data_IF_270219181669
#
_entry.id   IF_270219181669
#
_cell.length_a   1.000
_cell.length_b   1.000
_cell.length_c   1.000
_cell.angle_alpha   90.00
_cell.angle_beta   90.00
_cell.angle_gamma   90.00
#
_symmetry.space_group_name_H-M   'P 1'
#
loop_
_entity.id
_entity.type
_entity.pdbx_description
1 polymer ?
#
# COMPACT_ATOMS: atom_id res chain seq x y z
N UNK A 1 40.27 -3.00 46.17
CA UNK A 1 41.08 -1.90 46.50
C UNK A 1 40.37 -0.21 46.40
N UNK A 2 39.76 0.28 47.40
CA UNK A 2 39.54 1.26 48.03
C UNK A 2 38.59 2.12 46.99
N UNK A 3 37.02 2.61 46.99
CA UNK A 3 36.57 3.99 47.77
C UNK A 3 37.04 5.07 47.68
N UNK A 4 36.22 5.85 46.57
CA UNK A 4 36.85 7.39 47.69
C UNK A 4 35.28 7.56 46.94
N UNK A 5 34.30 7.93 47.68
CA UNK A 5 33.28 9.27 47.47
C UNK A 5 33.15 10.74 47.72
N UNK A 6 32.91 11.90 47.02
CA UNK A 6 32.64 13.32 47.40
C UNK A 6 31.39 13.41 47.00
N UNK A 7 30.61 14.14 48.47
CA UNK A 7 29.46 14.47 48.67
C UNK A 7 30.28 16.01 48.56
N UNK A 8 29.33 16.91 47.67
CA UNK A 8 28.96 18.11 48.12
C UNK A 8 28.03 18.49 47.17
N UNK A 9 27.19 20.09 47.37
CA UNK A 9 26.55 20.65 48.10
C UNK A 9 25.64 21.65 46.86
N UNK A 10 24.19 21.79 47.93
CA UNK A 10 23.29 22.36 47.89
C UNK A 10 23.78 23.79 47.60
N UNK A 11 22.91 25.09 46.75
CA UNK A 11 23.01 26.40 47.33
C UNK A 11 21.22 26.77 46.46
N UNK A 12 20.17 26.55 46.98
CA UNK A 12 18.90 27.72 46.64
C UNK A 12 19.00 29.11 46.72
N UNK A 13 18.44 29.73 45.96
CA UNK A 13 18.59 31.08 46.08
C UNK A 13 16.89 31.29 45.36
N UNK A 14 15.90 31.65 46.29
CA UNK A 14 15.29 32.52 46.23
C UNK A 14 15.12 33.77 46.25
N UNK A 15 14.21 34.72 45.57
CA UNK A 15 13.98 36.19 45.61
C UNK A 15 13.39 36.20 44.36
N UNK A 16 12.30 36.81 44.12
CA UNK A 16 11.01 37.74 44.89
C UNK A 16 9.96 38.23 43.92
N UNK A 17 8.78 38.32 44.73
CA UNK A 17 7.67 38.79 44.23
C UNK A 17 7.56 40.27 44.02
N UNK A 18 6.99 40.73 42.80
CA UNK A 18 6.33 41.67 42.22
C UNK A 18 5.07 42.01 41.79
N UNK A 19 3.96 41.97 42.89
CA UNK A 19 2.38 41.74 42.27
C UNK A 19 2.57 43.44 41.96
N UNK A 20 2.14 43.73 40.79
CA UNK A 20 1.17 45.24 40.66
C UNK A 20 0.01 45.05 40.01
N UNK A 21 -1.18 44.96 41.07
CA UNK A 21 -2.58 44.68 40.12
C UNK A 21 -3.01 46.35 39.96
N UNK A 22 -4.21 46.50 38.66
CA UNK A 22 -4.96 47.45 38.29
C UNK A 22 -5.28 47.92 36.92
N UNK A 23 -6.23 47.56 36.35
CA UNK A 23 -7.82 47.77 36.89
C UNK A 23 -8.49 47.88 35.25
N UNK A 24 -9.20 47.28 35.02
CA UNK A 24 -10.46 48.05 34.58
C UNK A 24 -10.52 48.31 32.85
N UNK A 25 -11.87 47.20 32.44
CA UNK A 25 -12.40 47.96 31.14
C UNK A 25 -12.15 47.47 30.13
N UNK A 26 -13.68 46.40 29.94
CA UNK A 26 -14.04 46.64 28.47
C UNK A 26 -13.89 45.58 27.32
N UNK A 27 -14.94 45.19 27.09
CA UNK A 27 -15.32 44.02 25.95
C UNK A 27 -14.94 44.35 24.45
N UNK A 28 -13.89 43.58 24.11
CA UNK A 28 -14.21 43.51 22.50
C UNK A 28 -13.99 41.95 22.40
N UNK A 29 -15.16 41.01 21.90
CA UNK A 29 -15.04 39.76 21.17
C UNK A 29 -14.74 40.10 19.77
N UNK A 30 -13.55 39.62 19.46
CA UNK A 30 -12.78 39.25 18.62
C UNK A 30 -11.95 38.09 18.55
N UNK A 31 -13.45 37.06 17.79
CA UNK A 31 -12.11 35.48 18.26
C UNK A 31 -11.33 35.88 16.64
N UNK A 32 -10.07 36.48 17.04
CA UNK A 32 -8.82 36.23 16.28
C UNK A 32 -8.37 34.90 16.95
N UNK A 33 -8.50 33.88 15.97
CA UNK A 33 -7.87 32.77 16.30
C UNK A 33 -6.08 32.80 15.93
N UNK A 34 -5.64 33.20 17.23
CA UNK A 34 -3.93 32.42 17.12
C UNK A 34 -3.64 32.01 16.19
N UNK A 35 -2.59 32.48 15.16
CA UNK A 35 -1.68 32.12 14.02
C UNK A 35 -0.65 31.57 14.97
N UNK A 36 -0.90 30.88 16.24
CA UNK A 36 0.67 30.38 16.92
C UNK A 36 1.28 29.39 15.95
N UNK A 37 2.48 29.47 15.69
CA UNK A 37 3.59 28.92 14.72
C UNK A 37 2.76 27.07 15.18
N UNK A 38 1.71 26.55 14.26
CA UNK A 38 1.55 25.13 14.48
C UNK A 38 2.11 24.57 13.48
N UNK A 39 2.96 23.42 14.23
CA UNK A 39 3.71 22.25 13.50
C UNK A 39 2.80 21.13 13.87
N UNK A 40 2.46 20.48 12.41
CA UNK A 40 1.83 19.08 12.02
C UNK A 40 2.91 18.20 12.17
N UNK A 41 3.16 16.54 12.45
CA UNK A 41 3.53 15.56 12.47
C UNK A 41 3.02 14.44 11.86
N UNK A 42 3.93 14.42 10.89
CA UNK A 42 3.11 13.56 9.46
C UNK A 42 4.27 12.49 9.63
N UNK A 43 3.69 11.16 9.03
CA UNK A 43 4.18 9.39 8.39
C UNK A 43 3.74 9.40 7.48
N UNK A 44 4.87 9.65 6.43
CA UNK A 44 4.64 8.61 4.99
C UNK A 44 4.94 7.64 5.27
N UNK A 45 4.02 7.18 4.31
CA UNK A 45 4.82 5.36 3.67
C UNK A 45 5.95 5.31 2.72
N UNK A 46 7.29 4.80 2.78
CA UNK A 46 7.95 4.91 1.46
C UNK A 46 7.10 4.16 -0.10
N UNK A 47 6.70 5.11 -0.76
CA UNK A 47 6.43 5.07 -2.39
C UNK A 47 7.16 5.10 -3.53
N UNK A 48 8.14 6.43 -3.30
CA UNK A 48 9.60 6.02 -4.32
C UNK A 48 10.58 4.66 -3.99
N UNK A 49 11.59 5.20 -4.62
CA UNK A 49 12.66 4.13 -4.94
C UNK A 49 13.53 4.00 -3.54
N UNK A 50 13.26 4.98 -2.57
CA UNK A 50 14.02 4.62 -1.25
C UNK A 50 13.14 5.72 -0.54
N UNK A 51 13.67 5.43 1.30
CA UNK A 51 13.13 6.58 2.03
C UNK A 51 13.43 7.76 1.91
N UNK A 52 14.89 8.01 1.81
CA UNK A 52 15.55 9.22 1.18
C UNK A 52 14.78 10.06 0.08
N UNK A 53 14.24 9.07 -1.86
CA UNK A 53 13.86 9.59 -2.54
C UNK A 53 12.81 10.33 -2.13
N UNK A 54 11.62 9.91 -0.93
CA UNK A 54 10.31 10.06 -0.58
C UNK A 54 10.59 11.54 -0.07
N UNK A 55 11.52 11.29 0.74
CA UNK A 55 11.68 12.87 1.17
C UNK A 55 12.45 13.90 0.60
N UNK A 56 12.91 13.73 -0.54
CA UNK A 56 13.58 14.55 -1.54
C UNK A 56 12.14 15.16 -2.57
N UNK A 57 11.11 14.08 -3.07
CA UNK A 57 9.96 14.64 -3.23
C UNK A 57 8.73 15.25 -2.42
N UNK A 58 8.51 14.64 -1.42
CA UNK A 58 7.80 15.34 -0.32
C UNK A 58 8.20 16.96 0.23
N UNK A 59 9.49 16.94 0.94
CA UNK A 59 10.09 18.19 1.33
C UNK A 59 9.12 19.56 0.22
N UNK A 60 9.84 19.62 -1.24
CA UNK A 60 9.11 20.89 -1.29
C UNK A 60 7.52 21.07 -1.44
N UNK A 61 6.98 20.30 -1.75
CA UNK A 61 5.46 19.96 -1.49
C UNK A 61 4.76 20.32 -0.09
N UNK A 62 5.61 19.68 0.87
CA UNK A 62 5.27 20.35 2.19
C UNK A 62 5.65 22.10 2.65
N UNK A 63 6.69 22.48 2.39
CA UNK A 63 7.56 23.79 1.96
C UNK A 63 6.56 24.19 1.42
N UNK A 64 5.89 24.13 -0.03
CA UNK A 64 5.25 25.24 -0.28
C UNK A 64 3.56 25.04 0.12
N UNK A 65 3.07 23.81 1.11
CA UNK A 65 2.23 24.24 1.90
C UNK A 65 2.17 24.93 2.90
N UNK A 66 3.06 24.75 3.82
CA UNK A 66 3.77 26.10 4.74
C UNK A 66 3.71 27.30 4.36
N UNK A 67 4.48 27.63 3.22
CA UNK A 67 4.29 28.64 2.49
C UNK A 67 2.84 29.47 2.22
N UNK A 68 1.88 28.73 2.01
CA UNK A 68 0.77 29.06 1.68
C UNK A 68 -0.16 28.98 2.93
N UNK A 69 -0.26 28.21 3.91
CA UNK A 69 -0.53 27.99 5.57
C UNK A 69 -0.33 28.62 6.35
N UNK A 70 1.36 28.89 6.88
CA UNK A 70 2.20 29.10 7.51
C UNK A 70 1.72 27.82 8.88
N UNK A 71 1.71 26.65 8.23
CA UNK A 71 1.65 25.28 9.14
C UNK A 71 2.85 24.89 8.60
N UNK A 72 3.70 24.80 9.64
CA UNK A 72 4.95 23.58 9.46
C UNK A 72 4.49 22.01 9.55
N UNK A 73 5.13 21.38 8.91
CA UNK A 73 5.18 19.79 8.87
C UNK A 73 6.51 18.92 9.21
N UNK A 74 6.36 19.08 10.23
CA UNK A 74 7.68 17.42 10.45
C UNK A 74 7.59 16.03 9.93
N UNK A 75 7.89 15.80 8.67
CA UNK A 75 8.10 14.96 7.97
C UNK A 75 8.88 13.60 8.44
N UNK A 76 8.38 12.34 8.68
CA UNK A 76 9.07 11.21 8.92
C UNK A 76 8.48 9.64 7.71
N UNK A 77 9.17 9.25 7.15
CA UNK A 77 9.48 8.22 5.73
C UNK A 77 9.73 6.85 6.62
N UNK A 78 8.50 6.12 6.46
CA UNK A 78 8.54 5.07 7.23
C UNK A 78 8.23 4.13 5.94
N UNK A 79 9.71 2.70 6.49
CA UNK A 79 9.48 1.44 5.41
C UNK A 79 8.29 0.62 5.75
N UNK A 80 7.81 0.13 4.58
CA UNK A 80 6.25 -0.76 4.64
C UNK A 80 6.45 -1.46 5.63
N UNK A 81 7.71 -2.55 6.18
CA UNK A 81 8.38 -3.04 7.73
C UNK A 81 8.16 -3.13 8.07
N UNK A 82 7.59 -1.76 8.92
CA UNK A 82 7.67 -1.48 10.23
C UNK A 82 6.86 -0.45 10.04
N UNK A 83 6.14 0.33 9.21
CA UNK A 83 4.97 1.28 9.07
C UNK A 83 3.40 0.37 10.03
N UNK A 84 2.95 -0.36 9.50
CA UNK A 84 1.98 -0.84 10.31
C UNK A 84 2.45 -1.08 12.12
N UNK A 85 3.21 -1.64 12.10
CA UNK A 85 3.84 -2.33 13.61
C UNK A 85 3.83 -0.93 14.44
N UNK A 86 4.56 0.27 13.81
CA UNK A 86 4.51 1.63 14.09
C UNK A 86 3.15 2.51 14.77
N UNK A 87 2.07 2.12 14.18
CA UNK A 87 0.86 2.29 13.76
C UNK A 87 0.40 1.79 15.31
N UNK A 88 0.71 0.70 15.40
CA UNK A 88 -0.40 -0.35 16.31
C UNK A 88 0.27 0.21 17.04
N UNK A 89 1.77 0.65 17.46
CA UNK A 89 2.38 1.11 18.78
C UNK A 89 1.42 2.40 19.06
N UNK A 90 2.00 3.68 17.83
CA UNK A 90 0.92 4.54 18.25
C UNK A 90 -0.47 4.69 18.84
N UNK A 91 -1.24 3.79 18.60
CA UNK A 91 -2.42 3.64 18.96
C UNK A 91 -2.23 2.85 20.89
N UNK A 92 -1.37 2.46 20.93
CA UNK A 92 -1.10 1.78 22.49
C UNK A 92 -1.03 2.26 23.35
N UNK A 93 0.35 3.36 22.83
CA UNK A 93 1.06 4.40 23.72
C UNK A 93 0.21 5.66 24.13
N UNK A 94 -0.40 5.54 22.70
CA UNK A 94 -1.16 7.50 22.84
C UNK A 94 -0.17 8.61 21.89
N UNK A 95 1.11 7.85 21.50
CA UNK A 95 2.10 9.02 21.07
C UNK A 95 1.98 8.42 19.30
N UNK A 96 1.00 9.62 19.05
CA UNK A 96 0.83 9.34 17.66
C UNK A 96 1.02 10.46 16.76
N UNK A 97 1.61 10.25 15.80
CA UNK A 97 1.52 11.57 14.85
C UNK A 97 0.17 12.51 14.20
N UNK A 98 0.07 13.44 13.91
CA UNK A 98 -1.52 14.07 13.06
C UNK A 98 -1.70 13.46 12.72
N UNK A 99 -1.08 13.29 11.02
CA UNK A 99 -1.45 12.26 9.96
C UNK A 99 -0.53 11.13 9.73
N UNK A 100 -0.88 10.66 9.27
CA UNK A 100 -0.14 8.93 8.92
C UNK A 100 -0.71 8.49 7.56
N UNK A 101 0.02 8.13 6.91
CA UNK A 101 -0.36 7.24 5.53
C UNK A 101 -0.43 5.70 5.83
N UNK A 102 -1.52 5.53 5.92
CA UNK A 102 -2.12 4.05 5.44
C UNK A 102 -2.16 3.19 4.26
N UNK A 103 -1.66 1.91 4.09
CA UNK A 103 -1.82 1.21 3.42
C UNK A 103 -3.74 0.89 3.28
N UNK A 104 -4.15 1.13 2.01
CA UNK A 104 -5.64 1.13 2.05
C UNK A 104 -6.18 0.02 2.19
N UNK A 105 -5.94 -1.44 2.56
CA UNK A 105 -6.49 -2.59 2.89
C UNK A 105 -6.52 -2.51 4.16
N UNK A 106 -5.64 -1.61 5.30
CA UNK A 106 -5.59 -1.18 6.62
C UNK A 106 -6.52 -0.77 7.02
N UNK A 107 -7.49 -0.08 6.61
CA UNK A 107 -8.31 1.19 6.28
C UNK A 107 -9.91 0.27 7.42
N UNK A 108 -10.10 -0.95 7.08
CA UNK A 108 -11.36 -1.23 8.03
C UNK A 108 -10.73 -1.99 9.31
N UNK A 109 -9.40 -2.63 9.41
CA UNK A 109 -8.95 -2.88 11.01
C UNK A 109 -8.51 -1.96 11.31
N UNK A 110 -8.08 -0.74 11.26
CA UNK A 110 -7.33 0.52 11.82
C UNK A 110 -8.70 1.09 11.97
N UNK A 111 -9.64 1.67 11.88
CA UNK A 111 -11.22 1.90 11.82
C UNK A 111 -11.88 1.23 12.95
N UNK A 112 -11.35 0.34 12.99
CA UNK A 112 -11.99 -0.55 14.49
C UNK A 112 -11.35 -0.47 15.43
N UNK A 113 -10.09 0.35 15.53
CA UNK A 113 -9.50 0.68 16.79
C UNK A 113 -9.85 1.74 17.69
N UNK A 114 -10.83 2.44 16.73
CA UNK A 114 -11.13 3.90 16.90
C UNK A 114 -10.37 4.86 17.45
N UNK A 115 -9.17 4.76 16.38
CA UNK A 115 -7.62 5.95 17.23
C UNK A 115 -7.84 6.88 15.65
N UNK A 116 -8.51 6.49 14.92
CA UNK A 116 -8.74 7.51 13.81
C UNK A 116 -9.70 8.61 13.74
N UNK A 117 -9.67 9.97 13.29
CA UNK A 117 -10.63 10.45 12.84
C UNK A 117 -11.36 10.25 12.31
N UNK A 118 -12.97 10.35 11.89
CA UNK A 118 -13.98 9.62 11.21
C UNK A 118 -14.24 11.52 9.93
N UNK A 119 -13.79 11.00 9.04
CA UNK A 119 -13.91 11.70 7.85
C UNK A 119 -15.81 11.81 7.45
N UNK A 120 -16.49 12.75 8.95
CA UNK A 120 -17.99 12.46 8.33
C UNK A 120 -18.67 13.89 7.75
N UNK A 121 -19.57 14.11 7.99
CA UNK A 121 -19.90 15.21 7.13
C UNK A 121 -19.65 16.68 7.26
N UNK A 122 -18.70 16.84 8.03
CA UNK A 122 -17.77 18.47 8.46
C UNK A 122 -16.26 18.09 8.22
N UNK A 123 -15.94 16.73 8.80
CA UNK A 123 -14.16 16.73 8.39
C UNK A 123 -14.39 16.32 6.83
N UNK A 124 -15.29 15.77 5.76
CA UNK A 124 -15.72 15.24 4.67
C UNK A 124 -15.62 16.51 4.06
N UNK A 125 -16.26 17.69 4.35
CA UNK A 125 -16.29 19.05 3.91
C UNK A 125 -15.26 19.77 3.47
N UNK A 126 -14.42 19.43 4.88
CA UNK A 126 -13.30 20.68 5.16
C UNK A 126 -12.33 19.96 4.02
N UNK A 127 -12.18 18.84 3.49
CA UNK A 127 -11.43 18.35 2.84
C UNK A 127 -11.73 18.41 1.44
N UNK A 128 -12.61 19.15 0.89
CA UNK A 128 -13.16 19.45 -0.46
C UNK A 128 -14.45 18.65 -0.75
N UNK A 129 -14.77 17.64 -0.17
CA UNK A 129 -15.74 16.63 -0.25
C UNK A 129 -16.21 15.61 -0.57
N UNK A 130 -16.66 14.69 -0.54
CA UNK A 130 -16.55 13.09 -1.22
C UNK A 130 -16.57 12.82 -3.00
N UNK A 131 -16.97 13.96 -3.24
CA UNK A 131 -17.97 13.97 -4.88
C UNK A 131 -16.04 14.33 -5.85
N UNK A 132 -14.84 14.57 -5.21
CA UNK A 132 -13.82 14.83 -5.83
C UNK A 132 -13.24 13.48 -6.48
N UNK A 133 -13.06 12.45 -5.19
CA UNK A 133 -12.81 11.46 -5.05
C UNK A 133 -12.83 10.18 -6.38
N UNK A 134 -12.24 9.66 -6.66
CA UNK A 134 -12.83 8.15 -7.58
C UNK A 134 -13.68 7.24 -6.22
N UNK A 135 -14.80 6.55 -6.95
CA UNK A 135 -15.35 6.36 -5.52
C UNK A 135 -15.06 4.81 -5.38
N UNK A 136 -14.57 3.67 -6.40
CA UNK A 136 -14.08 2.77 -5.95
C UNK A 136 -12.29 3.17 -5.06
N UNK A 137 -11.89 3.90 -5.13
CA UNK A 137 -10.85 4.95 -4.13
C UNK A 137 -11.34 4.71 -2.90
N UNK A 138 -12.66 5.81 -3.06
CA UNK A 138 -12.72 6.11 -1.71
C UNK A 138 -13.56 5.16 -0.59
N UNK A 139 -14.04 4.17 -1.41
CA UNK A 139 -14.67 2.94 -0.96
C UNK A 139 -13.82 1.99 0.72
N UNK A 140 -12.31 1.90 -0.20
CA UNK A 140 -11.37 1.57 0.80
C UNK A 140 -10.83 2.43 1.90
N UNK A 141 -11.74 3.28 2.16
CA UNK A 141 -11.71 4.01 3.31
C UNK A 141 -12.07 3.57 4.70
N UNK A 142 -12.20 2.53 4.72
CA UNK A 142 -12.86 1.59 5.63
C UNK A 142 -14.13 0.70 6.16
N UNK A 143 -14.41 0.42 6.30
CA UNK A 143 -15.74 -0.25 6.56
C UNK A 143 -16.74 -0.17 5.67
N UNK A 144 -17.50 -0.64 4.98
CA UNK A 144 -18.33 -0.10 4.28
C UNK A 144 -19.88 0.24 5.19
N UNK A 145 -20.43 0.96 4.68
CA UNK A 145 -21.49 1.74 5.39
C UNK A 145 -21.36 2.66 6.54
N UNK A 146 -20.22 2.96 6.89
CA UNK A 146 -19.95 3.66 8.25
C UNK A 146 -18.84 5.04 7.14
N UNK A 147 -18.81 6.01 8.15
CA UNK A 147 -17.75 7.59 7.35
C UNK A 147 -16.44 6.34 7.99
N UNK A 148 -15.98 7.19 6.63
CA UNK A 148 -14.59 6.49 6.56
C UNK A 148 -13.63 7.42 7.48
N UNK A 149 -12.21 6.49 8.01
CA UNK A 149 -11.74 7.01 8.72
C UNK A 149 -10.39 7.02 8.22
N UNK A 150 -9.97 6.92 6.61
CA UNK A 150 -9.36 7.29 5.88
C UNK A 150 -10.17 7.84 4.14
N UNK A 151 -8.75 8.53 3.70
CA UNK A 151 -8.71 9.22 2.37
C UNK A 151 -8.01 9.13 1.66
N UNK A 152 -8.19 8.33 0.02
CA UNK A 152 -7.38 8.05 -1.09
C UNK A 152 -6.41 9.33 -1.01
N UNK A 153 -5.37 9.11 -1.10
CA UNK A 153 -3.60 9.42 -1.82
C UNK A 153 -3.36 9.47 -2.71
N UNK A 154 -2.73 8.20 -3.27
CA UNK A 154 -2.17 7.22 -4.09
C UNK A 154 -3.14 6.25 -4.69
N UNK A 155 -3.73 6.30 -6.00
CA UNK A 155 -3.93 5.50 -6.48
C UNK A 155 -3.18 4.25 -6.74
N UNK A 156 -3.07 2.73 -6.71
CA UNK A 156 -1.95 1.74 -7.44
C UNK A 156 -2.84 0.44 -7.74
N UNK A 157 -2.24 0.11 -8.91
CA UNK A 157 -3.31 -1.16 -9.35
C UNK A 157 -1.91 -2.20 -10.15
N UNK A 158 -2.09 -3.24 -9.88
CA UNK A 158 -1.19 -4.26 -10.56
C UNK A 158 -1.20 -4.91 -11.83
N UNK A 159 -0.49 -4.89 -12.73
CA UNK A 159 -0.14 -4.86 -14.11
C UNK A 159 0.67 -5.92 -14.15
N UNK A 160 0.83 -6.71 -15.50
CA UNK A 160 1.73 -7.92 -16.13
C UNK A 160 2.39 -6.85 -17.03
N UNK A 161 3.48 -6.72 -16.54
CA UNK A 161 4.76 -6.26 -17.53
C UNK A 161 5.72 -7.28 -18.39
N UNK A 162 6.09 -6.80 -19.56
CA UNK A 162 6.19 -7.94 -20.39
C UNK A 162 7.65 -7.38 -20.75
N UNK A 163 8.52 -8.18 -21.54
CA UNK A 163 10.24 -7.70 -22.02
C UNK A 163 9.47 -7.36 -23.61
N UNK A 164 9.24 -6.83 -24.01
CA UNK A 164 8.79 -6.38 -25.63
C UNK A 164 10.46 -7.16 -26.71
N UNK A 165 11.22 -7.07 -26.97
CA UNK A 165 12.35 -7.91 -27.38
C UNK A 165 12.65 -9.26 -26.88
N UNK A 166 12.31 -9.33 -25.82
CA UNK A 166 12.10 -11.46 -25.11
C UNK A 166 11.33 -11.49 -25.95
N UNK A 167 10.09 -11.06 -25.98
CA UNK A 167 8.54 -11.35 -27.07
C UNK A 167 8.71 -11.80 -28.28
N UNK A 168 9.73 -10.59 -28.50
CA UNK A 168 9.79 -10.25 -30.01
C UNK A 168 10.11 -11.46 -30.66
N UNK A 169 11.50 -11.86 -30.21
CA UNK A 169 12.50 -12.62 -30.29
C UNK A 169 11.77 -14.26 -30.40
N UNK A 170 11.00 -14.34 -29.86
CA UNK A 170 10.06 -15.53 -29.41
C UNK A 170 9.50 -15.74 -30.40
N UNK A 171 8.37 -14.73 -31.36
CA UNK A 171 7.64 -14.63 -31.91
C UNK A 171 6.10 -14.92 -30.78
N UNK A 172 6.28 -13.95 -29.63
CA UNK A 172 5.34 -14.07 -29.17
C UNK A 172 4.34 -13.08 -28.72
N UNK A 173 3.08 -12.81 -28.55
CA UNK A 173 2.13 -11.92 -28.52
C UNK A 173 2.07 -11.47 -26.91
N UNK A 174 1.90 -10.43 -26.25
CA UNK A 174 1.32 -9.89 -24.89
C UNK A 174 0.30 -10.82 -24.63
N UNK A 175 0.44 -11.37 -23.77
CA UNK A 175 -1.20 -12.92 -23.20
C UNK A 175 -2.39 -12.01 -22.58
N UNK A 176 -3.18 -12.67 -23.25
CA UNK A 176 -4.87 -12.26 -22.80
C UNK A 176 -5.44 -12.85 -21.52
N UNK A 177 -4.96 -14.13 -21.39
CA UNK A 177 -5.27 -15.05 -20.72
C UNK A 177 -4.22 -16.17 -19.73
N UNK A 178 -4.35 -16.29 -18.75
CA UNK A 178 -3.56 -17.13 -17.76
C UNK A 178 -2.63 -18.53 -18.64
N UNK A 179 -3.32 -18.77 -19.46
CA UNK A 179 -2.75 -19.99 -20.15
C UNK A 179 -1.84 -19.47 -20.87
N UNK A 180 -2.36 -18.65 -21.71
CA UNK A 180 -1.12 -17.87 -22.66
C UNK A 180 -0.06 -17.09 -21.68
N UNK A 181 -0.06 -16.39 -20.18
CA UNK A 181 0.79 -15.77 -19.58
C UNK A 181 1.39 -17.11 -19.11
N UNK A 182 1.28 -18.20 -19.05
CA UNK A 182 2.22 -19.81 -18.52
C UNK A 182 2.63 -20.06 -20.08
N UNK A 183 2.00 -19.99 -20.75
CA UNK A 183 2.87 -20.56 -22.46
C UNK A 183 4.12 -19.64 -22.21
N UNK A 184 3.65 -18.68 -22.50
CA UNK A 184 4.56 -17.34 -22.96
C UNK A 184 5.97 -17.68 -21.77
N UNK A 185 5.70 -17.64 -20.34
CA UNK A 185 6.49 -17.82 -19.78
C UNK A 185 7.49 -19.15 -19.43
N UNK A 186 6.78 -20.65 -19.78
CA UNK A 186 7.49 -21.55 -20.32
C UNK A 186 8.47 -21.47 -21.55
N UNK A 187 8.03 -20.75 -22.57
CA UNK A 187 8.59 -20.72 -23.85
C UNK A 187 10.22 -19.71 -23.59
N UNK A 188 9.82 -18.66 -22.68
CA UNK A 188 11.09 -18.32 -22.44
C UNK A 188 11.55 -18.19 -21.10
N UNK A 189 11.57 -19.40 -20.94
CA UNK A 189 12.15 -20.03 -19.54
C UNK A 189 13.57 -20.50 -19.70
N UNK A 190 14.84 -20.57 -20.04
CA UNK A 190 15.96 -21.04 -19.87
C UNK A 190 16.84 -20.92 -18.52
N UNK A 191 16.96 -22.15 -17.64
CA UNK A 191 17.30 -22.08 -16.03
C UNK A 191 19.00 -22.05 -16.78
N UNK A 192 19.71 -22.58 -18.15
CA UNK A 192 21.01 -22.48 -18.17
C UNK A 192 21.13 -21.29 -18.63
N UNK A 193 21.01 -20.40 -18.97
CA UNK A 193 21.64 -19.38 -19.19
C UNK A 193 20.62 -17.91 -17.96
N UNK A 194 20.54 -19.13 -16.93
CA UNK A 194 19.91 -18.02 -15.86
C UNK A 194 18.39 -17.28 -16.17
N UNK A 195 17.93 -17.32 -17.07
CA UNK A 195 16.93 -16.19 -17.48
C UNK A 195 15.48 -17.33 -17.47
N UNK A 196 14.54 -16.67 -17.07
CA UNK A 196 13.01 -16.98 -16.68
C UNK A 196 11.79 -16.32 -17.04
N UNK A 197 10.87 -17.18 -16.81
CA UNK A 197 9.42 -16.69 -17.63
C UNK A 197 9.45 -15.81 -16.68
N UNK A 198 9.30 -15.62 -15.21
CA UNK A 198 8.78 -14.48 -14.10
C UNK A 198 9.31 -14.70 -13.37
N UNK A 199 9.38 -13.38 -12.56
CA UNK A 199 9.72 -13.32 -11.07
C UNK A 199 8.15 -12.79 -10.11
N UNK A 200 8.68 -13.62 -9.43
CA UNK A 200 7.43 -13.64 -8.11
C UNK A 200 8.20 -13.21 -6.89
N UNK A 201 7.53 -12.20 -5.76
CA UNK A 201 7.80 -11.72 -4.76
C UNK A 201 7.53 -12.57 -3.82
N UNK A 202 7.97 -13.92 -3.89
CA UNK A 202 7.16 -15.14 -3.24
C UNK A 202 7.34 -15.53 -1.78
N UNK A 203 8.39 -14.75 -1.03
CA UNK A 203 8.78 -14.53 0.02
C UNK A 203 8.15 -13.21 0.88
N UNK A 204 7.64 -12.16 0.25
CA UNK A 204 6.85 -11.43 0.50
C UNK A 204 5.25 -11.72 0.72
N UNK A 205 4.76 -11.71 2.33
CA UNK A 205 3.18 -12.09 2.96
C UNK A 205 2.07 -10.96 2.27
N UNK A 206 2.66 -10.08 1.69
CA UNK A 206 1.67 -8.94 1.52
C UNK A 206 1.22 -9.18 0.32
N UNK A 207 2.49 -9.10 -0.81
CA UNK A 207 1.88 -9.50 -1.91
C UNK A 207 1.39 -11.03 -2.13
N UNK A 208 2.02 -12.16 -1.69
CA UNK A 208 1.01 -13.65 -1.65
C UNK A 208 -0.27 -13.29 -1.27
N UNK A 209 -0.33 -12.53 -0.46
CA UNK A 209 -2.16 -12.45 -0.02
C UNK A 209 -2.82 -11.52 -1.10
N UNK A 210 -2.02 -10.52 -1.47
CA UNK A 210 -2.67 -10.04 -2.81
C UNK A 210 -2.77 -10.76 -4.04
N UNK A 211 -2.03 -11.70 -4.34
CA UNK A 211 -1.94 -12.91 -5.77
C UNK A 211 -3.54 -13.81 -5.07
N UNK A 212 -3.40 -14.41 -4.26
CA UNK A 212 -4.14 -15.08 -3.28
C UNK A 212 -5.82 -14.93 -3.52
N UNK A 213 -5.74 -13.06 -3.37
CA UNK A 213 -7.16 -12.64 -3.60
C UNK A 213 -7.95 -12.28 -4.72
N UNK A 214 -6.59 -12.05 -6.02
CA UNK A 214 -6.73 -11.65 -7.34
C UNK A 214 -7.63 -12.92 -8.07
N UNK A 215 -6.52 -14.12 -7.54
CA UNK A 215 -7.08 -15.50 -8.11
C UNK A 215 -7.78 -15.87 -7.30
N UNK A 216 -8.23 -15.82 -6.03
CA UNK A 216 -9.50 -16.44 -5.80
C UNK A 216 -11.09 -15.76 -6.29
N UNK A 217 -10.69 -14.59 -6.31
CA UNK A 217 -11.44 -13.22 -7.38
C UNK A 217 -11.98 -13.55 -8.51
N UNK A 218 -10.72 -14.35 -9.12
CA UNK A 218 -10.74 -14.54 -10.53
C UNK A 218 -11.75 -15.92 -10.87
N UNK A 219 -11.61 -16.90 -9.88
CA UNK A 219 -12.64 -18.08 -9.44
C UNK A 219 -14.11 -17.72 -9.26
N UNK A 220 -14.06 -16.70 -8.90
CA UNK A 220 -15.62 -15.94 -8.38
C UNK A 220 -15.97 -16.28 -6.81
N UNK A 221 -14.72 -16.30 -5.95
CA UNK A 221 -14.45 -17.26 -4.73
C UNK A 221 -14.07 -15.79 -3.49
N UNK A 222 -15.19 -15.15 -2.33
CA UNK A 222 -14.57 -14.80 -1.48
C UNK A 222 -14.11 -15.27 -0.13
N UNK A 223 -13.51 -14.30 0.34
CA UNK A 223 -12.61 -14.88 1.23
C UNK A 223 -13.22 -14.65 2.47
N UNK A 224 -14.60 -13.79 2.80
CA UNK A 224 -15.58 -13.57 3.32
C UNK A 224 -17.05 -13.78 3.10
N UNK A 225 -17.83 -14.27 4.33
CA UNK A 225 -19.34 -13.90 3.39
C UNK A 225 -19.77 -12.67 4.16
N UNK A 226 -21.18 -12.61 3.71
CA UNK A 226 -21.76 -11.15 4.01
C UNK A 226 -22.01 -10.50 5.58
N UNK A 227 -21.54 -12.04 6.32
CA UNK A 227 -21.70 -11.80 8.11
C UNK A 227 -20.26 -11.31 8.34
N UNK A 228 -19.16 -11.46 7.49
CA UNK A 228 -17.98 -10.98 7.52
C UNK A 228 -17.24 -12.46 8.52
N UNK A 229 -17.59 -13.45 8.44
CA UNK A 229 -16.66 -14.86 8.49
C UNK A 229 -16.27 -14.97 7.82
N UNK A 230 -14.97 -15.61 7.76
CA UNK A 230 -14.18 -16.03 6.96
C UNK A 230 -14.60 -17.42 6.62
N UNK A 231 -14.30 -18.03 5.46
CA UNK A 231 -14.42 -18.82 4.22
C UNK A 231 -13.63 -19.01 3.62
N UNK A 232 -11.89 -19.33 4.03
CA UNK A 232 -10.58 -19.65 2.88
C UNK A 232 -10.67 -20.86 2.70
N UNK A 233 -11.51 -21.67 3.10
CA UNK A 233 -11.64 -23.25 2.81
C UNK A 233 -12.29 -23.29 1.63
N UNK A 234 -12.77 -22.80 0.52
CA UNK A 234 -13.35 -22.42 -0.38
C UNK A 234 -13.04 -22.97 -1.57
N UNK A 235 -13.38 -23.97 -1.95
CA UNK A 235 -12.60 -24.57 -3.37
C UNK A 235 -12.41 -23.46 -4.54
N UNK A 236 -13.01 -22.71 -4.61
CA UNK A 236 -12.35 -21.30 -5.81
C UNK A 236 -10.93 -20.79 -4.65
N UNK A 237 -11.01 -20.36 -3.51
CA UNK A 237 -9.63 -19.96 -2.40
C UNK A 237 -8.73 -21.14 -2.57
N UNK A 238 -8.96 -22.25 -2.28
CA UNK A 238 -7.80 -22.87 -2.81
C UNK A 238 -7.17 -23.36 -3.96
N UNK A 239 -8.13 -23.52 -5.03
CA UNK A 239 -7.58 -23.40 -6.55
C UNK A 239 -7.00 -22.18 -6.75
N UNK A 240 -7.50 -20.64 -6.55
CA UNK A 240 -6.48 -19.96 -6.76
C UNK A 240 -5.24 -19.60 -6.02
N UNK A 241 -5.19 -20.46 -5.03
CA UNK A 241 -3.44 -20.05 -4.61
C UNK A 241 -3.04 -21.29 -5.00
N UNK A 242 -3.21 -22.69 -5.09
CA UNK A 242 -2.60 -23.70 -5.52
C UNK A 242 -2.05 -23.05 -7.41
N UNK A 243 -3.28 -22.38 -8.37
CA UNK A 243 -2.42 -21.77 -9.32
C UNK A 243 -2.08 -20.95 -9.64
N UNK A 244 -1.44 -20.16 -8.39
CA UNK A 244 -0.20 -19.21 -7.91
C UNK A 244 0.82 -19.89 -7.69
N UNK A 245 0.88 -20.93 -7.17
CA UNK A 245 2.28 -22.13 -6.66
C UNK A 245 2.50 -22.65 -7.73
N UNK A 246 1.75 -22.81 -8.70
CA UNK A 246 2.11 -23.60 -10.02
C UNK A 246 2.98 -23.19 -10.85
N UNK A 247 2.93 -22.09 -10.88
CA UNK A 247 4.15 -20.83 -11.67
C UNK A 247 5.52 -21.48 -10.91
N UNK A 248 5.70 -21.62 -9.75
CA UNK A 248 7.22 -22.37 -9.60
C UNK A 248 7.24 -23.74 -9.38
N UNK A 249 6.31 -24.61 -8.72
CA UNK A 249 6.14 -26.30 -8.72
C UNK A 249 5.79 -27.00 -9.83
N UNK A 250 4.82 -26.92 -10.63
CA UNK A 250 4.46 -27.25 -12.02
C UNK A 250 4.94 -26.59 -12.86
N UNK A 251 4.74 -25.39 -13.39
CA UNK A 251 5.03 -24.53 -14.49
C UNK A 251 6.44 -24.67 -14.48
N UNK A 252 7.32 -24.58 -13.57
CA UNK A 252 8.60 -23.97 -13.56
C UNK A 252 9.05 -22.72 -14.26
N UNK A 253 7.85 -21.61 -14.14
CA UNK A 253 8.50 -20.17 -14.82
C UNK A 253 9.21 -19.65 -13.77
N UNK A 254 9.40 -19.79 -12.75
CA UNK A 254 9.90 -18.74 -11.41
C UNK A 254 11.40 -19.53 -11.15
N UNK A 255 12.11 -18.78 -10.73
CA UNK A 255 13.34 -19.32 -9.96
C UNK A 255 12.81 -19.71 -8.67
N UNK A 256 13.53 -20.77 -7.88
CA UNK A 256 12.61 -20.98 -6.40
C UNK A 256 13.90 -20.21 -5.78
N UNK A 257 14.82 -19.57 -5.81
CA UNK A 257 15.14 -18.39 -5.20
C UNK A 257 14.05 -17.46 -4.67
N UNK A 258 13.06 -17.52 -5.72
CA UNK A 258 12.02 -16.61 -5.49
C UNK A 258 11.62 -15.99 -4.10
N UNK A 259 11.50 -17.51 -3.65
CA UNK A 259 11.03 -17.45 -2.15
C UNK A 259 11.54 -16.94 -0.94
N UNK A 260 12.35 -16.16 -1.26
CA UNK A 260 13.65 -15.23 -0.46
C UNK A 260 13.30 -13.86 -0.74
N UNK A 261 12.59 -13.46 -1.97
CA UNK A 261 12.30 -12.55 -2.33
C UNK A 261 10.84 -11.63 -1.39
N UNK A 262 11.28 -10.85 0.15
CA UNK A 262 10.72 -10.45 1.07
C UNK A 262 9.84 -9.34 0.36
N UNK A 263 10.13 -8.50 -0.41
CA UNK A 263 8.95 -7.53 -1.32
C UNK A 263 9.44 -7.61 -2.92
N UNK A 264 8.58 -6.94 -3.48
CA UNK A 264 8.45 -6.41 -4.85
C UNK A 264 9.76 -6.01 -5.47
N UNK A 265 11.13 -5.54 -4.59
CA UNK A 265 12.11 -4.58 -5.58
C UNK A 265 12.97 -5.72 -6.11
N UNK A 266 13.21 -6.72 -5.94
CA UNK A 266 13.68 -7.58 -6.04
C UNK A 266 13.64 -8.40 -7.45
N UNK A 267 12.26 -8.87 -7.75
CA UNK A 267 11.48 -9.36 -8.92
C UNK A 267 11.57 -8.09 -9.52
N UNK A 268 11.24 -6.99 -9.68
CA UNK A 268 11.54 -5.88 -10.57
C UNK A 268 12.52 -5.94 -10.76
N UNK A 269 13.96 -5.38 -10.17
CA UNK A 269 14.82 -5.69 -10.58
C UNK A 269 15.40 -6.77 -11.53
N UNK A 270 14.98 -8.02 -11.08
CA UNK A 270 15.69 -8.88 -12.11
C UNK A 270 14.62 -8.74 -13.56
N UNK A 271 13.63 -8.04 -13.54
CA UNK A 271 12.92 -7.89 -14.79
C UNK A 271 13.49 -6.86 -15.31
N UNK A 272 13.87 -5.59 -14.80
CA UNK A 272 14.58 -4.50 -15.46
C UNK A 272 15.95 -4.92 -16.03
N UNK A 273 16.55 -5.54 -15.25
CA UNK A 273 18.03 -6.18 -15.64
C UNK A 273 17.98 -7.66 -16.94
N UNK A 274 16.51 -7.74 -17.26
CA UNK A 274 16.79 -8.93 -18.67
C UNK A 274 17.14 -10.28 -18.10
N UNK A 275 16.97 -10.19 -16.78
CA UNK A 275 16.64 -11.95 -16.54
C UNK A 275 15.58 -12.84 -16.53
N UNK A 276 14.16 -11.78 -16.30
CA UNK A 276 12.83 -12.60 -16.39
C UNK A 276 12.23 -12.09 -17.70
N UNK A 277 11.41 -12.56 -18.00
CA UNK A 277 10.81 -11.77 -19.42
C UNK A 277 9.37 -11.14 -18.96
N UNK A 278 8.97 -11.45 -17.59
CA UNK A 278 8.01 -11.10 -17.20
C UNK A 278 7.91 -11.01 -15.32
N UNK A 279 6.88 -9.85 -15.21
CA UNK A 279 7.01 -9.90 -13.90
C UNK A 279 5.28 -9.00 -13.70
N UNK A 280 4.76 -9.05 -12.37
CA UNK A 280 3.20 -8.77 -12.39
C UNK A 280 3.66 -8.03 -10.85
N UNK A 281 3.53 -6.68 -11.03
CA UNK A 281 3.81 -5.24 -10.20
C UNK A 281 2.55 -4.50 -10.34
N UNK A 282 2.73 -3.35 -9.48
CA UNK A 282 1.55 -2.24 -9.31
C UNK A 282 2.50 -1.28 -10.23
N UNK A 283 2.23 -0.37 -10.51
CA UNK A 283 1.98 0.75 -11.56
C UNK A 283 3.68 1.52 -11.02
N UNK A 284 3.52 1.65 -9.57
CA UNK A 284 5.24 2.30 -9.85
C UNK A 284 6.20 1.87 -9.01
N UNK A 285 6.02 0.24 -9.85
CA UNK A 285 7.14 0.09 -10.47
C UNK A 285 7.89 0.24 -11.44
N UNK A 286 6.94 1.14 -12.46
CA UNK A 286 7.76 1.84 -13.76
C UNK A 286 8.74 2.92 -13.06
N UNK A 287 9.04 3.39 -12.41
CA UNK A 287 9.91 3.90 -12.03
C UNK A 287 10.99 3.34 -11.78
N UNK A 288 11.01 2.67 -10.57
CA UNK A 288 12.18 1.58 -10.60
C UNK A 288 12.71 0.73 -11.57
N UNK A 289 11.69 0.23 -12.72
CA UNK A 289 12.36 -0.41 -14.06
C UNK A 289 13.10 0.43 -14.58
N UNK A 290 13.14 1.64 -14.56
CA UNK A 290 13.83 2.38 -15.27
C UNK A 290 14.86 2.88 -14.52
N UNK A 291 14.67 3.20 -13.36
CA UNK A 291 16.06 3.66 -12.20
C UNK A 291 16.62 2.32 -12.38
N UNK A 292 16.51 1.06 -12.87
CA UNK A 292 17.25 0.03 -13.26
C UNK A 292 18.25 -0.30 -14.42
N UNK A 293 17.27 0.63 -15.10
CA UNK A 293 18.12 0.56 -16.46
C UNK A 293 17.55 0.08 -18.24
N UNK A 294 16.26 -0.29 -17.71
CA UNK A 294 15.09 -0.68 -18.83
C UNK A 294 14.72 0.73 -19.07
N UNK A 295 14.68 1.04 -20.02
CA UNK A 295 14.20 2.30 -21.15
C UNK A 295 12.62 2.11 -21.17
N UNK A 296 12.00 3.25 -20.57
CA UNK A 296 10.80 3.03 -21.60
C UNK A 296 10.53 2.90 -23.11
N UNK A 297 9.47 2.23 -23.17
CA UNK A 297 9.76 1.69 -24.43
C UNK A 297 9.94 0.09 -24.68
N UNK A 298 11.03 -0.46 -23.89
CA UNK A 298 11.38 -1.55 -23.72
C UNK A 298 10.59 -2.87 -23.17
N UNK A 299 9.74 -2.32 -22.77
CA UNK A 299 8.22 -3.44 -22.12
C UNK A 299 7.18 -2.31 -22.39
N UNK A 300 6.07 -3.34 -21.92
CA UNK A 300 5.15 -3.20 -22.36
C UNK A 300 3.85 -3.70 -21.05
N UNK A 301 2.64 -3.40 -20.53
CA UNK A 301 2.11 -3.34 -19.68
C UNK A 301 0.67 -4.08 -20.14
N UNK A 302 0.48 -5.27 -19.79
CA UNK A 302 -1.40 -5.96 -20.01
C UNK A 302 -1.81 -6.13 -18.54
N UNK A 303 -3.41 -5.86 -18.54
CA UNK A 303 -3.74 -6.49 -17.29
C UNK A 303 -3.29 -7.70 -16.94
N UNK A 304 -3.44 -7.85 -15.73
CA UNK A 304 -3.08 -9.06 -15.53
C UNK A 304 -3.98 -10.47 -15.28
N UNK A 305 -3.64 -11.54 -16.01
CA UNK A 305 -4.75 -12.17 -17.07
C UNK A 305 -5.51 -12.91 -16.29
N UNK A 306 -6.41 -13.29 -16.35
CA UNK A 306 -7.74 -14.51 -15.87
C UNK A 306 -7.55 -15.67 -16.44
N UNK A 307 -7.43 -16.73 -16.03
CA UNK A 307 -8.11 -17.78 -16.96
C UNK A 307 -9.06 -17.70 -18.02
N UNK A 308 -9.28 -18.37 -18.79
CA UNK A 308 -10.13 -18.60 -19.93
C UNK A 308 -11.66 -18.85 -19.15
N UNK A 309 -12.46 -17.72 -19.09
CA UNK A 309 -13.87 -18.06 -18.14
C UNK A 309 -14.08 -17.78 -17.03
N UNK A 310 -12.92 -17.20 -16.39
CA UNK A 310 -12.71 -16.74 -15.03
C UNK A 310 -13.07 -14.97 -14.74
N UNK A 311 -13.60 -14.73 -14.13
CA UNK A 311 -14.19 -13.52 -13.75
C UNK A 311 -12.43 -12.07 -14.16
N UNK A 312 -12.60 -11.43 -15.07
CA UNK A 312 -11.47 -9.84 -15.29
C UNK A 312 -10.96 -9.15 -13.99
N UNK A 313 -10.93 -9.54 -13.05
CA UNK A 313 -9.95 -9.46 -11.56
C UNK A 313 -8.46 -9.12 -12.07
N UNK A 314 -7.70 -8.63 -12.62
CA UNK A 314 -6.65 -7.74 -12.37
C UNK A 314 -5.77 -7.32 -11.14
N UNK A 315 -6.56 -7.38 -10.46
CA UNK A 315 -5.94 -6.28 -9.29
C UNK A 315 -6.78 -6.14 -8.06
N UNK A 316 -6.30 -6.22 -6.96
CA UNK A 316 -7.08 -5.45 -6.32
C UNK A 316 -7.22 -3.96 -5.73
N UNK A 317 -8.06 -3.04 -5.36
CA UNK A 317 -7.90 -2.05 -5.51
C UNK A 317 -6.80 -1.47 -4.56
N UNK A 318 -5.72 -0.91 -4.73
CA UNK A 318 -4.61 -0.61 -4.18
C UNK A 318 -4.47 0.78 -4.18
N UNK A 319 -3.82 0.93 -2.80
CA UNK A 319 -3.40 2.44 -2.30
C UNK A 319 -2.95 3.16 -1.01
N UNK A 320 -2.95 3.61 -1.22
CA UNK A 320 -2.09 4.70 0.01
C UNK A 320 -3.43 5.87 0.51
N UNK A 321 -3.73 5.72 1.82
CA UNK A 321 -4.69 6.82 1.94
C UNK A 321 -4.16 7.42 3.64
N UNK A 322 -4.69 8.52 3.56
CA UNK A 322 -4.46 9.58 4.55
C UNK A 322 -4.98 9.12 5.88
N UNK A 323 -4.79 8.99 6.86
CA UNK A 323 -5.66 9.14 7.98
C UNK A 323 -5.31 10.43 9.28
N UNK A 324 -6.01 10.88 10.19
CA UNK A 324 -5.70 12.16 11.04
C UNK A 324 -5.82 11.16 12.51
N UNK A 325 -4.82 10.77 13.17
CA UNK A 325 -5.24 10.38 14.71
C UNK A 325 -6.15 10.88 15.42
N UNK A 326 -7.18 11.05 15.84
CA UNK A 326 -7.98 11.13 16.59
C UNK A 326 -7.59 12.32 17.57
N UNK A 327 -6.74 12.04 18.75
CA UNK A 327 -5.87 12.56 19.93
C UNK A 327 -5.12 13.43 19.00
N UNK A 328 -5.26 13.83 18.18
CA UNK A 328 -4.37 15.49 17.18
C UNK A 328 -4.97 16.78 18.10
N UNK A 329 -4.22 17.45 18.72
CA UNK A 329 -4.59 18.64 18.74
C UNK A 329 -4.71 19.84 17.58
N UNK A 330 -4.07 19.21 16.98
CA UNK A 330 -4.16 20.61 15.54
C UNK A 330 -5.22 19.62 14.49
N UNK A 331 -6.14 19.50 14.71
CA UNK A 331 -7.62 19.02 13.80
C UNK A 331 -7.71 19.42 12.57
N UNK A 332 -8.06 21.05 13.18
CA UNK A 332 -8.16 22.14 11.47
C UNK A 332 -6.67 21.97 10.81
N UNK A 333 -5.42 22.25 11.11
CA UNK A 333 -4.00 22.10 10.38
C UNK A 333 -4.19 20.72 9.97
N UNK A 334 -4.50 19.65 10.54
CA UNK A 334 -4.76 18.31 9.90
C UNK A 334 -5.47 18.04 8.56
N UNK A 335 -7.02 18.64 8.71
CA UNK A 335 -8.05 18.67 7.88
C UNK A 335 -7.42 19.73 6.61
N UNK A 336 -6.66 20.56 7.03
CA UNK A 336 -6.73 21.32 5.80
C UNK A 336 -5.22 20.96 5.12
N UNK A 337 -3.94 19.91 6.02
CA UNK A 337 -3.14 19.28 5.39
C UNK A 337 -3.69 17.84 4.30
N UNK A 338 -4.66 17.58 4.52
CA UNK A 338 -5.64 16.48 3.97
C UNK A 338 -5.99 16.87 2.83
N UNK A 339 -6.76 17.99 3.06
CA UNK A 339 -7.23 18.74 1.72
C UNK A 339 -5.91 19.28 0.80
N UNK A 340 -5.24 19.75 1.13
CA UNK A 340 -3.96 20.09 0.18
C UNK A 340 -3.18 18.74 -0.32
N UNK A 341 -3.04 17.70 0.26
CA UNK A 341 -2.62 16.58 -0.15
C UNK A 341 -3.48 16.15 -1.40
N UNK A 342 -4.25 15.96 -0.89
CA UNK A 342 -5.76 15.58 -2.03
C UNK A 342 -6.29 16.62 -2.59
N UNK A 343 -5.48 17.90 -2.97
CA UNK A 343 -6.05 18.65 -4.68
C UNK A 343 -5.12 17.53 -5.74
N UNK A 344 -6.05 18.55 -6.88
CA UNK A 344 -5.43 18.29 -8.33
C UNK A 344 -4.26 18.29 -8.61
N UNK A 345 -3.40 19.98 -7.92
CA UNK A 345 -2.27 19.83 -8.29
C UNK A 345 -1.01 19.16 -7.47
N UNK A 346 -1.56 19.04 -6.17
CA UNK A 346 -0.36 17.97 -5.45
C UNK A 346 -0.36 16.74 -6.11
N UNK A 347 -2.20 16.19 -6.39
CA UNK A 347 -1.84 14.78 -7.32
C UNK A 347 -1.13 14.67 -7.94
N UNK A 348 -1.29 15.94 -9.08
CA UNK A 348 -0.29 15.93 -10.58
C UNK A 348 1.20 15.93 -9.74
N UNK A 349 1.40 16.90 -8.87
CA UNK A 349 3.03 17.15 -8.46
C UNK A 349 3.57 15.53 -8.20
N UNK A 350 2.94 15.07 -7.54
CA UNK A 350 3.04 13.54 -6.49
C UNK A 350 2.90 12.49 -7.59
N UNK A 351 2.48 12.39 -8.93
CA UNK A 351 1.99 11.24 -8.95
C UNK A 351 2.91 10.59 -9.98
N UNK A 352 3.99 11.92 -10.79
CA UNK A 352 4.79 11.58 -11.76
C UNK A 352 5.99 10.96 -10.68
N UNK A 353 6.83 11.48 -9.82
CA UNK A 353 7.87 10.64 -9.17
C UNK A 353 7.33 9.61 -8.57
N UNK A 354 5.89 9.13 -7.78
CA UNK A 354 5.92 8.44 -7.29
C UNK A 354 5.00 7.03 -7.85
N UNK A 355 5.00 7.37 -9.37
CA UNK A 355 4.48 6.63 -10.66
C UNK A 355 3.03 6.37 -9.88
N UNK A 356 2.44 7.07 -9.08
CA UNK A 356 0.93 6.47 -8.70
C UNK A 356 -0.32 7.29 -9.43
N UNK A 357 -1.38 6.17 -9.67
CA UNK A 357 -2.60 6.38 -10.37
C UNK A 357 -3.66 7.80 -9.16
N UNK A 358 -3.92 8.59 -10.44
CA UNK A 358 -4.90 9.69 -9.69
C UNK A 358 -5.73 9.44 -8.76
N UNK A 359 -6.25 9.48 -7.38
CA UNK A 359 -7.33 9.01 -6.79
C UNK A 359 -9.22 9.89 -7.28
N UNK A 360 -8.80 11.21 -7.81
CA UNK A 360 -9.33 12.37 -7.90
C UNK A 360 -10.22 12.09 -9.42
N UNK A 361 -11.64 12.11 -9.44
CA UNK A 361 -12.34 11.90 -11.06
C UNK A 361 -11.75 12.88 -11.90
N UNK A 362 -11.28 13.97 -11.52
CA UNK A 362 -11.20 15.08 -12.80
C UNK A 362 -9.73 14.69 -13.21
N UNK A 363 -8.70 14.08 -12.52
CA UNK A 363 -7.18 13.75 -12.78
C UNK A 363 -7.14 12.69 -13.72
N UNK A 364 -5.76 13.06 -14.41
CA UNK A 364 -5.17 12.44 -15.30
C UNK A 364 -3.92 11.54 -14.68
N UNK A 365 -3.52 10.22 -15.11
CA UNK A 365 -1.66 9.59 -14.56
C UNK A 365 -1.02 10.52 -15.38
N UNK A 366 -0.20 11.11 -14.78
CA UNK A 366 1.04 11.43 -15.32
C UNK A 366 2.34 10.63 -14.94
N UNK A 367 2.69 9.72 -14.21
CA UNK A 367 3.53 8.77 -14.04
C UNK A 367 4.64 8.57 -15.04
N UNK A 368 3.81 7.95 -16.26
CA UNK A 368 4.33 7.70 -17.52
C UNK A 368 4.07 8.53 -18.80
N UNK A 369 4.99 8.66 -19.48
CA UNK A 369 4.48 8.74 -21.28
C UNK A 369 4.26 8.08 -21.91
N UNK A 370 3.90 6.77 -21.59
CA UNK A 370 3.61 5.79 -22.46
C UNK A 370 2.19 5.94 -22.51
N UNK A 371 1.26 6.12 -23.37
CA UNK A 371 -0.02 6.32 -23.27
C UNK A 371 -0.59 4.90 -23.41
N UNK A 372 -0.64 4.21 -23.73
CA UNK A 372 -0.75 2.73 -23.44
C UNK A 372 -0.76 1.46 -22.30
N UNK A 373 0.58 1.96 -21.30
CA UNK A 373 0.61 1.60 -20.30
C UNK A 373 -0.51 2.78 -19.07
N UNK A 374 0.18 4.12 -19.66
CA UNK A 374 -1.30 4.66 -18.69
C UNK A 374 -2.64 4.29 -18.79
N UNK A 375 -3.27 3.88 -19.84
CA UNK A 375 -4.33 3.75 -20.32
C UNK A 375 -4.60 2.02 -19.65
N UNK A 376 -3.75 1.31 -19.79
CA UNK A 376 -3.50 -0.07 -19.11
C UNK A 376 -4.21 0.08 -17.54
N UNK A 377 -3.16 0.91 -16.69
CA UNK A 377 -3.55 0.62 -15.76
C UNK A 377 -4.64 1.25 -15.09
N UNK A 378 -4.94 2.75 -15.94
CA UNK A 378 -6.02 3.23 -16.04
C UNK A 378 -7.65 2.73 -15.61
N UNK A 379 -7.81 1.69 -16.78
CA UNK A 379 -8.25 0.63 -17.21
C UNK A 379 -8.98 -0.73 -16.01
N UNK A 380 -7.73 -0.82 -15.78
CA UNK A 380 -7.82 -2.18 -14.04
C UNK A 380 -7.57 -1.37 -13.22
N UNK A 381 -7.70 -0.35 -12.97
CA UNK A 381 -7.73 0.33 -11.72
C UNK A 381 -9.69 0.95 -11.64
N UNK A 382 -10.10 1.07 -12.54
CA UNK A 382 -11.53 1.54 -12.89
C UNK A 382 -12.64 0.56 -12.97
N UNK A 383 -12.04 -0.86 -13.40
CA UNK A 383 -13.12 -1.77 -14.24
C UNK A 383 -12.62 -2.74 -13.97
N UNK A 384 -11.37 -3.35 -13.75
CA UNK A 384 -10.70 -4.83 -13.29
C UNK A 384 -10.10 -4.75 -11.91
N UNK A 385 -10.93 -3.98 -10.62
CA UNK A 385 -9.70 -3.69 -9.32
C UNK A 385 -11.46 -4.27 -8.68
N UNK A 386 -11.19 -4.61 -7.59
CA UNK A 386 -12.23 -5.19 -6.42
C UNK A 386 -11.59 -4.60 -5.13
N UNK A 387 -12.14 -4.51 -4.08
CA UNK A 387 -11.55 -4.13 -2.70
C UNK A 387 -11.40 -5.19 -2.58
N UNK A 388 -9.85 -5.31 -1.12
CA UNK A 388 -9.81 -6.63 -0.30
C UNK A 388 -11.22 -6.58 0.58
N UNK A 389 -11.12 -7.79 1.27
CA UNK A 389 -12.54 -7.35 2.35
C UNK A 389 -11.98 -6.15 3.32
N UNK A 390 -13.61 -5.26 3.38
CA UNK A 390 -13.41 -4.51 4.43
C UNK A 390 -14.19 -4.29 5.73
N UNK A 391 -13.45 -5.27 6.42
CA UNK A 391 -13.99 -6.10 7.71
C UNK A 391 -12.93 -5.46 8.35
N UNK A 392 -13.24 -5.82 9.69
CA UNK A 392 -11.98 -5.41 10.69
C UNK A 392 -10.93 -6.68 10.95
N UNK A 393 -11.32 -7.91 10.46
CA UNK A 393 -10.36 -8.76 10.07
C UNK A 393 -9.25 -8.83 9.32
N UNK A 394 -9.21 -7.25 8.12
CA UNK A 394 -8.94 -7.65 7.50
C UNK A 394 -7.00 -7.86 7.74
N UNK A 395 -6.72 -7.04 8.18
CA UNK A 395 -4.91 -7.39 8.69
C UNK A 395 -4.34 -8.55 9.11
N UNK A 396 -5.20 -9.50 9.80
CA UNK A 396 -5.30 -10.43 10.00
C UNK A 396 -5.07 -12.01 9.04
N UNK A 397 -6.21 -11.75 8.37
CA UNK A 397 -6.15 -11.96 6.61
C UNK A 397 -4.91 -12.12 5.46
N UNK A 398 -4.62 -10.57 5.67
CA UNK A 398 -3.01 -10.67 4.60
C UNK A 398 -2.48 -11.44 5.96
N UNK A 399 -1.97 -11.14 6.73
CA UNK A 399 -0.92 -11.50 7.58
C UNK A 399 -0.81 -13.24 7.60
N UNK A 400 -2.68 -13.89 7.84
CA UNK A 400 -2.13 -15.26 8.14
C UNK A 400 -1.95 -16.18 6.18
N UNK A 401 -3.46 -15.53 5.81
CA UNK A 401 -3.04 -16.13 4.52
C UNK A 401 -1.66 -16.06 3.81
N UNK A 402 -0.95 -14.96 3.69
CA UNK A 402 0.45 -14.46 3.30
C UNK A 402 1.62 -15.16 3.56
N UNK A 403 1.64 -15.60 5.06
CA UNK A 403 2.93 -16.32 6.09
C UNK A 403 2.62 -17.85 5.48
N UNK A 404 1.20 -18.21 5.44
CA UNK A 404 0.76 -19.60 4.94
C UNK A 404 1.65 -19.57 3.38
N UNK A 405 1.12 -18.55 2.43
CA UNK A 405 1.60 -19.06 1.18
C UNK A 405 3.01 -18.82 1.33
N UNK A 406 4.10 -18.21 2.03
CA UNK A 406 5.20 -17.70 2.31
C UNK A 406 5.79 -19.41 2.86
N UNK A 407 5.39 -20.07 3.53
CA UNK A 407 5.53 -21.44 4.46
C UNK A 407 5.82 -22.78 2.76
N UNK A 408 4.71 -22.06 1.95
CA UNK A 408 4.17 -23.26 0.70
C UNK A 408 5.11 -22.80 0.02
N UNK A 409 5.83 -21.42 -0.58
CA UNK A 409 6.60 -21.49 -1.80
C UNK A 409 8.01 -21.55 -0.82
N UNK A 410 8.38 -21.60 0.35
CA UNK A 410 9.29 -22.21 1.04
C UNK A 410 9.63 -23.70 0.65
N UNK A 411 8.61 -24.57 1.43
CA UNK A 411 8.52 -26.16 1.05
C UNK A 411 8.75 -26.15 -0.46
N UNK A 412 8.21 -25.57 -1.49
CA UNK A 412 8.48 -25.87 -2.90
C UNK A 412 10.03 -25.21 -3.40
N UNK A 413 10.26 -24.52 -2.83
CA UNK A 413 12.15 -23.96 -3.12
C UNK A 413 12.97 -24.76 -2.57
N UNK A 414 12.83 -25.50 -1.64
CA UNK A 414 13.36 -27.13 -0.94
C UNK A 414 13.28 -28.13 -1.81
N UNK A 415 12.37 -28.05 -3.12
CA UNK A 415 11.77 -29.71 -3.53
C UNK A 415 10.99 -30.38 -3.11
N UNK A 416 10.30 -29.82 -2.41
CA UNK A 416 8.89 -30.31 -1.41
C UNK A 416 7.83 -29.97 -3.30
N UNK A 417 6.54 -30.82 -2.92
CA UNK A 417 5.40 -30.57 -3.30
C UNK A 417 3.97 -30.03 -2.43
N UNK A 418 3.83 -29.23 -3.00
CA UNK A 418 2.33 -28.46 -2.53
C UNK A 418 1.31 -29.06 -3.21
N UNK A 419 0.03 -29.86 -2.28
CA UNK A 419 -0.82 -30.43 -3.06
C UNK A 419 -2.26 -29.49 -2.92
N UNK A 420 -3.43 -29.58 -3.45
CA UNK A 420 -4.40 -28.88 -2.76
C UNK A 420 -5.00 -29.34 -1.37
N UNK A 421 -4.69 -30.41 -0.86
CA UNK A 421 -5.13 -30.52 0.54
C UNK A 421 -4.22 -29.94 1.31
N UNK A 422 -2.55 -29.45 1.40
CA UNK A 422 -1.77 -28.60 1.85
C UNK A 422 -2.18 -27.32 1.66
N UNK A 423 -2.97 -26.81 0.41
CA UNK A 423 -3.09 -25.48 0.83
C UNK A 423 -4.68 -25.51 1.65
N UNK A 424 -5.40 -26.54 1.29
CA UNK A 424 -6.67 -26.20 2.05
C UNK A 424 -6.49 -26.73 3.64
N UNK A 425 -5.72 -27.19 4.13
CA UNK A 425 -4.94 -27.16 5.29
C UNK A 425 -4.52 -26.36 6.16
N UNK A 426 -3.49 -25.42 5.11
CA UNK A 426 -2.66 -24.19 5.37
C UNK A 426 -3.97 -23.01 5.24
N UNK A 427 -4.79 -23.07 4.93
CA UNK A 427 -5.97 -21.97 4.80
C UNK A 427 -7.03 -22.67 5.56
N UNK A 428 -7.54 -23.33 6.45
CA UNK A 428 -7.89 -24.05 7.50
C UNK A 428 -6.95 -23.38 9.10
N UNK A 429 -6.22 -23.26 9.15
CA UNK A 429 -5.18 -22.59 9.98
C UNK A 429 -5.54 -21.59 10.06
N UNK A 430 -5.33 -20.36 9.03
CA UNK A 430 -5.56 -19.42 8.73
C UNK A 430 -7.15 -18.96 9.00
N UNK A 431 -7.89 -19.79 8.47
CA UNK A 431 -9.49 -19.21 9.09
C UNK A 431 -9.79 -19.38 10.52
N UNK A 432 -9.52 -20.26 11.07
CA UNK A 432 -9.84 -20.81 12.57
C UNK A 432 -8.94 -19.46 13.66
N UNK A 433 -7.36 -19.30 12.88
CA UNK A 433 -6.55 -17.83 13.76
C UNK A 433 -7.48 -16.54 13.53
N UNK A 434 -8.53 -16.33 12.33
CA UNK A 434 -8.95 -15.06 12.06
C UNK A 434 -10.25 -15.45 12.84
N UNK A 435 -10.86 -16.26 12.62
CA UNK A 435 -12.42 -16.64 13.05
C UNK A 435 -12.44 -16.48 15.32
N UNK A 436 -11.24 -16.84 15.25
CA UNK A 436 -10.89 -16.58 16.82
C UNK A 436 -10.36 -15.38 17.37
N UNK A 437 -10.18 -14.18 16.35
CA UNK A 437 -9.73 -13.23 17.00
C UNK A 437 -11.05 -12.23 16.28
N UNK A 438 -12.01 -12.29 15.91
CA UNK A 438 -13.22 -12.06 15.61
C UNK A 438 -14.50 -11.90 16.44
#
# INVERSE_FOLDING_TARGET
VRLRSLVAAVAATAMGISLAACGGGDKDDSSGGSTGDQTLTYWASNQGTSLDNDKEVLTPVLQKFTQETGIKVNLEVIGWNDLQTRIQTAITSGQAPDVVNIGNTWAASLQATDAFLPFDGDAMTAIGGKDKFVPTALATGGKEGTDPTSVPLYGLAYGLYYNKAMFAAAGLQPPKTWEEMVAAAKKLTNPAKNQWGMALAAGSYTENVHFAFINAAQNKADWFNSDGKPTFTGDGNVQGVLRYLDLMQKDKVANPSNAQYDNGTKSVNDFATKKVAMVINQNNADSSIVANGMKAGEYGVVPFPAPAGGEQVASHVAGINLSVFKNTKHKDAALKFVKYMTDANTQTTLGKPFSSLPVLKDAKPVFTTDAAEAATFQDVYNTKSKPLPLVPAEDQFESTVGKAMNAMFAKIATGGTVTADDVKAALKTAEDQVAASS
#
